data_IF_381513567600
#
_entry.id   IF_381513567600
#
_cell.length_a   1.000
_cell.length_b   1.000
_cell.length_c   1.000
_cell.angle_alpha   90.00
_cell.angle_beta   90.00
_cell.angle_gamma   90.00
#
_symmetry.space_group_name_H-M   'P 1'
#
loop_
_entity.id
_entity.type
_entity.pdbx_description
1 polymer ?
#
# COMPACT_ATOMS: atom_id res chain seq x y z
N UNK A 1 26.88 11.78 13.03
CA UNK A 1 26.53 10.20 13.34
C UNK A 1 25.33 9.67 12.78
N UNK A 2 25.51 8.37 11.90
CA UNK A 2 24.41 7.75 10.98
C UNK A 2 23.85 6.89 12.23
N UNK A 3 23.01 7.23 12.40
CA UNK A 3 21.83 5.90 13.68
C UNK A 3 21.37 4.68 12.67
N UNK A 4 22.23 3.51 12.94
CA UNK A 4 21.41 2.46 12.16
C UNK A 4 20.39 1.77 13.06
N UNK A 5 19.39 1.74 12.76
CA UNK A 5 17.90 1.14 13.08
C UNK A 5 17.75 -0.46 12.75
N UNK A 6 17.56 -1.24 13.47
CA UNK A 6 17.03 -2.54 12.75
C UNK A 6 15.86 -2.17 11.60
N UNK A 7 15.54 -3.01 10.76
CA UNK A 7 14.30 -2.97 9.75
C UNK A 7 13.03 -3.08 10.79
N UNK A 8 13.00 -4.58 11.52
CA UNK A 8 12.33 -4.70 12.13
C UNK A 8 11.46 -3.35 13.38
N UNK A 9 12.45 -3.13 14.11
CA UNK A 9 12.25 -1.86 14.97
C UNK A 9 11.55 -0.73 14.05
N UNK A 10 11.64 -0.39 12.70
CA UNK A 10 11.44 0.69 11.75
C UNK A 10 10.47 0.40 11.79
N UNK A 11 9.75 -1.11 11.30
CA UNK A 11 8.58 -1.50 10.42
C UNK A 11 7.65 -1.56 11.78
N UNK A 12 8.07 -1.55 13.35
CA UNK A 12 6.99 -1.94 14.31
C UNK A 12 6.84 -0.34 14.83
N UNK A 13 7.72 0.52 14.74
CA UNK A 13 7.69 2.24 14.54
C UNK A 13 6.62 2.57 14.31
N UNK A 14 6.83 2.39 12.68
CA UNK A 14 6.11 3.38 11.62
C UNK A 14 4.40 2.69 11.45
N UNK A 15 4.37 1.17 11.72
CA UNK A 15 3.36 0.30 11.96
C UNK A 15 2.32 1.39 13.23
N UNK A 16 2.61 1.65 14.31
CA UNK A 16 2.41 2.18 15.72
C UNK A 16 1.73 3.68 15.26
N UNK A 17 2.92 4.29 14.28
CA UNK A 17 2.62 5.53 13.61
C UNK A 17 1.03 5.66 12.86
N UNK A 18 1.48 5.48 11.91
CA UNK A 18 0.15 5.06 11.02
C UNK A 18 -0.92 4.65 11.73
N UNK A 19 -0.91 3.08 12.95
CA UNK A 19 -2.45 2.91 13.55
C UNK A 19 -2.75 3.86 14.47
N UNK A 20 -1.96 4.66 15.49
CA UNK A 20 -2.18 5.82 15.98
C UNK A 20 -3.33 6.74 15.17
N UNK A 21 -3.15 7.52 13.82
CA UNK A 21 -3.59 8.20 13.40
C UNK A 21 -4.83 7.13 12.43
N UNK A 22 -5.32 6.38 13.23
CA UNK A 22 -7.22 5.55 12.83
C UNK A 22 -6.80 4.48 11.61
N UNK A 23 -5.63 4.49 11.08
CA UNK A 23 -5.58 2.92 10.53
C UNK A 23 -5.51 1.66 11.34
N UNK A 24 -6.43 0.75 10.20
CA UNK A 24 -6.30 -0.59 11.29
C UNK A 24 -5.09 -0.99 11.16
N UNK A 25 -4.53 -2.03 12.23
CA UNK A 25 -3.14 -2.25 12.27
C UNK A 25 -2.40 -3.05 11.03
N UNK A 26 -3.63 -3.96 10.64
CA UNK A 26 -3.29 -4.53 9.08
C UNK A 26 -2.77 -3.92 8.10
N UNK A 27 -3.64 -2.54 7.88
CA UNK A 27 -3.18 -1.80 6.71
C UNK A 27 -2.29 -0.87 7.00
N UNK A 28 -1.85 -0.49 8.51
CA UNK A 28 -0.82 -0.13 9.01
C UNK A 28 0.13 -0.60 9.03
N UNK A 29 0.41 -1.91 8.84
CA UNK A 29 1.37 -2.85 8.82
C UNK A 29 2.13 -2.87 6.94
N UNK A 30 0.65 -3.23 6.49
CA UNK A 30 1.13 -2.86 5.11
C UNK A 30 1.82 -1.70 4.20
N UNK A 31 1.46 -0.03 4.94
CA UNK A 31 2.08 0.59 4.59
C UNK A 31 3.36 1.06 5.07
N UNK A 32 3.65 0.55 6.23
CA UNK A 32 5.02 0.95 7.13
C UNK A 32 5.78 -0.50 6.20
N UNK A 33 5.60 -1.48 5.58
CA UNK A 33 6.25 -2.44 5.33
C UNK A 33 6.85 -1.75 4.04
N UNK A 34 6.30 -1.18 3.22
CA UNK A 34 6.26 -0.58 1.67
C UNK A 34 7.76 -0.02 1.89
N UNK A 35 7.74 1.27 3.13
CA UNK A 35 8.54 2.47 3.15
C UNK A 35 10.11 1.49 3.58
N UNK A 36 9.59 0.48 4.70
CA UNK A 36 10.68 0.17 5.32
C UNK A 36 11.63 -1.07 3.85
N UNK A 37 10.51 -1.75 3.20
CA UNK A 37 10.94 -2.31 1.76
C UNK A 37 12.14 -1.36 1.19
N UNK A 38 11.54 -0.18 0.43
CA UNK A 38 11.82 0.64 0.08
C UNK A 38 13.65 1.17 0.31
N UNK A 39 13.71 1.27 1.63
CA UNK A 39 14.87 2.12 2.32
C UNK A 39 16.02 0.63 1.51
N UNK A 40 15.51 -0.80 2.62
CA UNK A 40 16.10 -1.96 2.04
C UNK A 40 16.48 -2.15 0.60
N UNK A 41 15.84 -1.65 -0.60
CA UNK A 41 16.57 -1.85 -1.88
C UNK A 41 16.81 -0.52 -1.96
N UNK A 42 17.80 0.33 -1.22
CA UNK A 42 18.24 1.26 -1.92
C UNK A 42 17.34 2.33 -2.32
N UNK A 43 15.90 2.75 -2.52
CA UNK A 43 14.92 3.41 -3.02
C UNK A 43 14.83 4.60 -2.00
N UNK A 44 15.31 5.38 -1.25
CA UNK A 44 15.05 6.30 0.08
C UNK A 44 13.99 7.07 -0.50
N UNK A 45 13.70 7.44 -1.50
CA UNK A 45 12.72 8.73 -2.08
C UNK A 45 11.53 8.34 -1.60
N UNK A 46 11.02 6.79 -1.78
CA UNK A 46 9.94 5.94 -1.32
C UNK A 46 10.25 5.61 -0.18
N UNK A 47 11.15 5.40 0.52
CA UNK A 47 11.35 4.96 2.09
C UNK A 47 10.67 5.93 3.38
N UNK A 48 11.10 5.46 4.70
CA UNK A 48 10.48 6.03 5.69
C UNK A 48 10.29 7.74 5.48
N UNK A 49 11.67 7.97 5.16
CA UNK A 49 11.17 9.52 4.74
C UNK A 49 9.64 9.85 4.19
N UNK A 50 9.00 9.43 3.53
CA UNK A 50 7.59 10.02 3.40
C UNK A 50 6.56 9.61 4.69
N UNK A 51 6.92 8.95 5.80
CA UNK A 51 6.02 8.81 6.79
C UNK A 51 5.39 10.24 6.96
N UNK A 52 6.39 11.37 7.42
CA UNK A 52 5.43 12.44 7.82
C UNK A 52 4.61 12.93 6.83
N UNK A 53 4.72 12.42 5.18
CA UNK A 53 4.11 12.77 4.46
C UNK A 53 2.72 12.37 4.56
N UNK A 54 2.34 10.54 4.51
CA UNK A 54 1.39 10.06 4.58
C UNK A 54 0.37 10.63 5.57
N UNK A 55 1.52 10.87 6.72
CA UNK A 55 0.67 10.92 8.49
C UNK A 55 0.12 11.87 8.04
N UNK A 56 0.47 13.38 7.30
CA UNK A 56 0.03 14.51 7.09
C UNK A 56 -1.58 14.47 6.51
N UNK A 57 -1.03 13.28 5.07
CA UNK A 57 -2.72 13.37 4.39
C UNK A 57 -3.35 12.32 5.19
N UNK A 58 -3.49 11.40 5.95
CA UNK A 58 -4.16 11.13 6.94
C UNK A 58 -5.30 11.60 7.54
N UNK A 59 -4.19 12.83 8.38
CA UNK A 59 -4.68 13.65 9.13
C UNK A 59 -5.48 14.80 8.51
N UNK A 60 -5.05 15.24 7.82
CA UNK A 60 -5.98 16.12 7.23
C UNK A 60 -7.68 15.63 6.26
N UNK A 61 -7.69 14.41 6.02
CA UNK A 61 -8.52 13.52 5.22
C UNK A 61 -8.32 13.52 4.09
N UNK A 62 -7.29 14.04 3.63
CA UNK A 62 -6.95 13.70 2.17
C UNK A 62 -6.93 12.32 1.61
N UNK A 63 -6.51 11.36 2.85
CA UNK A 63 -6.21 9.89 2.30
C UNK A 63 -7.25 9.16 3.44
N UNK A 64 -8.34 8.54 3.42
CA UNK A 64 -9.45 7.36 3.93
C UNK A 64 -8.08 6.56 4.82
N UNK A 65 -7.75 6.77 6.15
CA UNK A 65 -7.41 5.71 6.82
C UNK A 65 -8.19 4.23 7.00
N UNK A 66 -9.40 4.51 6.29
CA UNK A 66 -9.70 2.60 6.49
C UNK A 66 -10.22 2.58 4.95
N UNK A 67 -9.48 1.76 3.76
CA UNK A 67 -9.52 1.20 2.77
C UNK A 67 -10.92 0.83 2.89
N UNK A 68 -11.78 0.76 1.62
CA UNK A 68 -12.81 0.20 1.73
C UNK A 68 -13.61 -0.08 0.22
N UNK A 69 -12.56 -0.89 -0.34
CA UNK A 69 -11.99 -1.01 -1.91
C UNK A 69 -13.62 -1.48 -2.25
N UNK A 70 -14.40 -1.06 -4.01
CA UNK A 70 -15.39 -1.27 -4.15
C UNK A 70 -15.31 -1.74 -5.55
N UNK A 71 -15.64 -2.91 -6.45
CA UNK A 71 -15.97 -2.96 -7.79
C UNK A 71 -16.38 -2.49 -8.23
N UNK A 72 -16.25 -1.12 -8.76
CA UNK A 72 -16.45 -0.71 -10.13
C UNK A 72 -17.29 -1.67 -11.34
N UNK A 73 -15.66 -1.96 -11.98
CA UNK A 73 -16.29 -3.03 -12.86
C UNK A 73 -15.96 -4.15 -12.79
N UNK A 74 -16.76 -5.54 -12.30
CA UNK A 74 -16.36 -6.63 -12.44
C UNK A 74 -16.29 -7.39 -13.92
N UNK A 75 -15.68 -7.90 -14.51
CA UNK A 75 -15.73 -8.27 -15.60
C UNK A 75 -14.62 -9.58 -16.17
N UNK A 76 -14.75 -11.11 -15.09
CA UNK A 76 -14.05 -12.06 -15.08
C UNK A 76 -12.61 -11.69 -15.25
N UNK A 77 -11.79 -12.01 -16.43
CA UNK A 77 -10.15 -11.41 -16.22
C UNK A 77 -9.83 -9.84 -15.64
N UNK A 78 -10.72 -9.26 -16.30
CA UNK A 78 -10.94 -7.61 -15.86
C UNK A 78 -11.68 -7.09 -15.02
N UNK A 79 -10.75 -6.20 -14.43
CA UNK A 79 -11.76 -5.42 -13.02
C UNK A 79 -11.15 -4.16 -12.97
N UNK A 80 -12.58 -3.23 -12.33
CA UNK A 80 -11.79 -1.61 -12.05
C UNK A 80 -12.20 -1.54 -10.69
N UNK A 81 -11.53 -1.40 -9.67
CA UNK A 81 -11.46 -0.86 -8.44
C UNK A 81 -11.60 0.30 -7.77
N UNK A 82 -12.58 0.94 -7.10
CA UNK A 82 -12.66 2.62 -6.41
C UNK A 82 -12.00 1.87 -5.19
N UNK A 83 -10.93 3.00 -5.10
CA UNK A 83 -10.43 2.49 -3.79
C UNK A 83 -10.89 3.43 -2.23
N UNK A 84 -11.98 4.31 -2.94
CA UNK A 84 -12.59 5.46 -1.61
C UNK A 84 -11.18 6.76 -1.36
N UNK A 85 -10.43 6.89 -2.23
CA UNK A 85 -9.02 7.79 -1.81
C UNK A 85 -8.61 7.12 -0.16
N UNK A 86 -8.83 6.24 -0.26
CA UNK A 86 -7.93 5.36 1.14
C UNK A 86 -6.27 5.11 0.44
N UNK A 87 -5.68 4.57 1.44
CA UNK A 87 -4.17 4.48 0.88
C UNK A 87 -3.56 3.14 0.26
N UNK A 88 -3.16 4.36 -0.87
CA UNK A 88 -2.34 3.64 -2.52
C UNK A 88 -1.48 2.06 -2.29
N UNK A 89 -0.96 2.10 -0.98
CA UNK A 89 -0.16 0.89 -0.63
C UNK A 89 -1.04 -0.22 -0.50
N UNK A 90 -2.24 -0.21 0.31
CA UNK A 90 -2.99 -1.05 1.03
C UNK A 90 -4.22 -1.31 -0.54
N UNK A 91 -4.66 -0.50 -1.33
CA UNK A 91 -4.92 -0.49 -2.35
C UNK A 91 -4.44 -1.25 -3.34
N UNK A 92 -3.10 -0.97 -3.19
CA UNK A 92 -2.36 -1.94 -4.28
C UNK A 92 -2.09 -3.42 -3.81
N UNK A 93 -1.81 -3.70 -2.90
CA UNK A 93 -1.84 -4.92 -2.69
C UNK A 93 -2.76 -5.68 -2.66
N UNK A 94 -4.43 -4.96 -2.16
CA UNK A 94 -5.68 -5.72 -2.60
C UNK A 94 -5.87 -6.02 -4.08
N UNK A 95 -5.55 -4.77 -5.09
CA UNK A 95 -5.68 -4.89 -6.76
C UNK A 95 -5.37 -6.52 -7.16
N UNK A 96 -3.67 -6.35 -7.01
CA UNK A 96 -2.38 -7.60 -7.01
C UNK A 96 -2.61 -8.53 -6.88
N UNK A 97 -3.49 -8.87 -5.35
CA UNK A 97 -3.98 -10.32 -5.14
C UNK A 97 -5.09 -10.86 -5.78
N UNK A 98 -5.60 -9.95 -6.21
CA UNK A 98 -7.03 -9.79 -6.81
C UNK A 98 -6.70 -10.19 -8.25
N UNK A 99 -5.68 -9.70 -8.78
CA UNK A 99 -4.84 -9.68 -10.09
C UNK A 99 -4.52 -11.25 -10.48
N UNK A 100 -3.31 -11.91 -9.17
CA UNK A 100 -3.31 -13.20 -9.46
C UNK A 100 -4.35 -13.97 -9.48
N UNK A 101 -5.50 -14.04 -8.48
CA UNK A 101 -6.03 -14.89 -8.36
C UNK A 101 -6.88 -14.92 -9.60
N UNK A 102 -7.69 -13.97 -10.46
CA UNK A 102 -8.24 -13.67 -11.59
C UNK A 102 -7.29 -14.22 -12.72
N UNK A 103 -5.72 -14.41 -12.97
CA UNK A 103 -4.72 -14.90 -13.63
C UNK A 103 -4.81 -16.23 -13.47
N UNK A 104 -4.89 -16.51 -12.37
CA UNK A 104 -5.30 -18.17 -11.88
C UNK A 104 -6.42 -18.89 -12.78
N UNK A 105 -7.26 -18.33 -12.70
CA UNK A 105 -8.46 -18.83 -13.55
C UNK A 105 -8.81 -18.77 -14.84
N UNK A 106 -8.12 -17.89 -15.43
CA UNK A 106 -8.37 -16.90 -16.66
C UNK A 106 -7.18 -16.84 -17.53
N UNK A 107 -6.20 -16.98 -16.92
CA UNK A 107 -4.76 -17.38 -17.75
C UNK A 107 -3.71 -15.58 -17.94
N UNK A 108 -4.67 -14.71 -17.32
CA UNK A 108 -4.39 -13.50 -17.84
C UNK A 108 -5.19 -12.69 -16.57
N UNK A 109 -4.87 -11.33 -15.97
CA UNK A 109 -5.93 -10.65 -15.51
C UNK A 109 -5.19 -8.92 -15.70
N UNK A 110 -6.32 -8.12 -15.50
CA UNK A 110 -6.04 -6.63 -15.80
C UNK A 110 -7.00 -6.15 -15.05
N UNK A 111 -5.97 -5.71 -13.58
CA UNK A 111 -6.99 -4.74 -12.55
C UNK A 111 -5.99 -3.55 -12.43
N UNK A 112 -7.62 -2.40 -12.69
CA UNK A 112 -7.14 -0.94 -12.23
C UNK A 112 -7.73 -0.55 -11.13
N UNK A 113 -7.10 0.38 -10.26
CA UNK A 113 -7.60 1.38 -9.11
C UNK A 113 -7.75 2.39 -9.70
N UNK A 114 -8.74 3.29 -9.11
CA UNK A 114 -9.14 4.71 -8.90
C UNK A 114 -9.44 5.18 -7.90
N UNK A 115 -9.48 6.52 -7.84
CA UNK A 115 -9.45 6.75 -6.66
C UNK A 115 -8.29 6.67 -5.65
N UNK A 116 -7.04 6.60 -5.52
CA UNK A 116 -6.32 5.49 -5.20
C UNK A 116 -5.16 7.13 -4.94
N UNK A 117 -4.54 6.56 -3.60
CA UNK A 117 -3.41 7.94 -3.51
C UNK A 117 -1.88 7.26 -3.63
N UNK A 118 -1.49 7.89 -3.86
CA UNK A 118 0.20 7.79 -3.75
C UNK A 118 0.47 6.35 -3.34
N UNK A 119 1.54 4.93 -3.75
CA UNK A 119 1.25 3.90 -3.51
C UNK A 119 2.79 3.50 -3.36
N UNK A 120 3.39 4.52 -3.07
CA UNK A 120 5.12 4.27 -3.31
C UNK A 120 6.10 3.59 -4.51
N UNK A 121 6.30 2.58 -3.90
CA UNK A 121 7.22 1.73 -5.09
C UNK A 121 6.94 0.56 -5.93
N UNK A 122 6.53 0.77 -7.28
CA UNK A 122 6.15 -0.59 -7.90
C UNK A 122 6.51 -1.86 -7.74
N UNK A 123 7.77 -1.72 -7.52
CA UNK A 123 8.17 -3.49 -7.05
C UNK A 123 7.61 -4.20 -5.85
N UNK A 124 7.21 -3.54 -4.96
CA UNK A 124 6.42 -3.91 -3.99
C UNK A 124 5.52 -4.96 -4.33
N UNK A 125 4.84 -4.34 -5.32
CA UNK A 125 3.44 -5.06 -5.56
C UNK A 125 4.14 -6.47 -6.92
N UNK A 126 4.90 -5.82 -7.52
CA UNK A 126 5.33 -6.96 -8.80
C UNK A 126 5.87 -8.29 -8.43
N UNK A 127 6.53 -8.10 -7.06
CA UNK A 127 6.89 -9.10 -6.30
C UNK A 127 5.83 -10.07 -5.47
N UNK A 128 4.57 -9.42 -5.44
CA UNK A 128 3.53 -10.09 -4.69
C UNK A 128 2.80 -11.45 -5.93
N UNK A 129 3.42 -10.56 -7.08
CA UNK A 129 3.05 -11.94 -8.24
C UNK A 129 3.95 -12.82 -9.01
N UNK A 130 4.84 -12.42 -8.75
CA UNK A 130 6.30 -13.35 -8.88
C UNK A 130 6.69 -14.69 -7.69
#
# INVERSE_FOLDING_TARGET
>A
MTARLSPERLLDFATEVYASAGMPEADARIVADTLVQADLWGHQSHGVLRLPWYLAHLKSGVCASVAKPTFAVDAKAVAVIDGGDAMGQVLNVFAMREAVRRARDFGIAAVALRNSNHFGTALYYTLIAA
#
